data_IF_003842133852
#
_entry.id   IF_003842133852
#
_cell.length_a   1.000
_cell.length_b   1.000
_cell.length_c   1.000
_cell.angle_alpha   90.00
_cell.angle_beta   90.00
_cell.angle_gamma   90.00
#
_symmetry.space_group_name_H-M   'P 1'
#
loop_
_entity.id
_entity.type
_entity.pdbx_description
1 polymer ?
#
# COMPACT_ATOMS: atom_id res chain seq x y z
N UNK A 1 -3.65 -0.83 -3.61
CA UNK A 1 -3.09 -1.56 -2.66
C UNK A 1 -1.78 -1.10 -2.73
N UNK A 2 -1.20 -0.88 -4.41
CA UNK A 2 0.24 -0.22 -4.15
C UNK A 2 0.28 1.25 -3.87
N UNK A 3 -0.68 2.22 -4.11
CA UNK A 3 0.20 3.77 -3.49
C UNK A 3 -0.43 3.65 -1.66
N UNK A 4 -0.66 3.01 -0.95
CA UNK A 4 -0.64 2.65 0.21
C UNK A 4 -0.02 1.44 0.89
N UNK A 5 0.41 0.80 0.05
CA UNK A 5 1.13 -0.82 0.81
C UNK A 5 0.07 -1.29 1.39
N UNK A 6 -0.98 -1.30 0.63
CA UNK A 6 -2.20 -2.29 1.41
C UNK A 6 -2.43 -3.28 1.38
N UNK A 7 -2.27 -4.56 2.58
CA UNK A 7 -2.59 -6.24 2.53
C UNK A 7 -3.86 -6.25 1.80
N UNK A 8 -3.94 -7.43 0.78
CA UNK A 8 -5.33 -8.09 0.19
C UNK A 8 -6.40 -7.67 1.45
N UNK A 9 -6.20 -8.56 2.22
CA UNK A 9 -7.37 -8.12 3.04
C UNK A 9 -7.52 -7.05 4.00
N UNK A 10 -6.45 -5.93 3.98
CA UNK A 10 -6.92 -4.88 4.60
C UNK A 10 -7.91 -4.02 3.48
N UNK A 11 -7.35 -4.11 2.19
CA UNK A 11 -8.08 -3.60 1.38
C UNK A 11 -9.30 -3.76 0.90
N UNK A 12 -9.72 -5.30 1.23
CA UNK A 12 -11.41 -5.76 1.25
C UNK A 12 -11.86 -5.17 1.97
N UNK A 13 -11.17 -4.95 3.14
CA UNK A 13 -11.86 -5.00 4.81
C UNK A 13 -12.33 -3.29 4.83
N UNK A 14 -11.65 -2.15 4.10
CA UNK A 14 -11.14 -1.09 3.87
C UNK A 14 -12.58 -0.44 4.25
N UNK A 15 -13.05 0.34 4.90
CA UNK A 15 -14.58 1.05 5.37
C UNK A 15 -14.52 2.67 5.04
N UNK A 16 -15.11 3.15 4.87
CA UNK A 16 -15.65 4.42 4.27
C UNK A 16 -15.07 5.48 5.72
N UNK A 17 -15.72 4.98 6.89
CA UNK A 17 -15.75 5.96 8.22
C UNK A 17 -14.04 5.80 8.39
N UNK A 18 -12.82 4.42 8.22
CA UNK A 18 -11.87 4.63 8.32
C UNK A 18 -10.76 5.49 7.50
N UNK A 19 -11.53 6.18 6.40
CA UNK A 19 -10.85 6.93 5.58
C UNK A 19 -10.96 9.00 5.67
N UNK A 20 -9.90 9.21 5.55
CA UNK A 20 -9.59 10.92 5.55
C UNK A 20 -9.34 10.74 4.12
N UNK A 21 -10.53 11.51 3.16
CA UNK A 21 -10.35 11.65 1.54
C UNK A 21 -10.45 12.84 1.42
N UNK A 22 -9.76 14.51 1.51
CA UNK A 22 -10.07 15.35 1.44
C UNK A 22 -10.51 15.74 -0.46
N UNK A 23 -11.18 16.89 -0.71
CA UNK A 23 -11.16 17.03 -2.23
C UNK A 23 -9.56 17.59 -2.51
N UNK A 24 -8.58 17.94 -2.10
CA UNK A 24 -7.64 18.09 -2.55
C UNK A 24 -6.69 17.90 -1.00
N UNK A 25 -5.11 17.07 -1.97
CA UNK A 25 -4.27 16.96 -1.02
C UNK A 25 -4.02 15.29 -0.31
N UNK A 26 -3.28 15.20 0.51
CA UNK A 26 -3.47 14.19 0.96
C UNK A 26 -4.61 13.46 1.94
N UNK A 27 -4.46 12.24 1.76
CA UNK A 27 -5.68 12.02 2.91
C UNK A 27 -5.17 10.66 3.82
N UNK A 28 -5.60 9.94 4.89
CA UNK A 28 -5.21 8.76 5.50
C UNK A 28 -6.31 7.40 5.79
N UNK A 29 -5.63 6.80 5.78
CA UNK A 29 -6.59 5.29 5.76
C UNK A 29 -6.08 4.67 7.27
N UNK A 30 -7.34 4.24 8.11
CA UNK A 30 -6.92 4.07 9.22
C UNK A 30 -7.29 2.43 8.81
N UNK A 31 -6.15 1.61 9.37
CA UNK A 31 -6.35 0.04 9.04
C UNK A 31 -6.12 -0.70 10.33
N UNK A 32 -6.77 -1.85 10.46
CA UNK A 32 -6.69 -2.72 11.51
C UNK A 32 -5.93 -4.10 11.00
N UNK A 33 -4.91 -4.25 11.62
CA UNK A 33 -3.51 -5.25 11.29
C UNK A 33 -4.51 -6.51 11.76
N UNK A 34 -4.69 -7.11 10.00
CA UNK A 34 -5.32 -8.33 9.53
C UNK A 34 -4.09 -8.84 10.56
N UNK A 35 -4.54 -10.10 11.41
CA UNK A 35 -4.02 -11.22 12.53
C UNK A 35 -3.69 -12.29 11.38
N UNK A 36 -2.42 -12.85 11.11
CA UNK A 36 -2.40 -13.74 10.10
C UNK A 36 -3.34 -14.69 10.59
N UNK A 37 -3.92 -15.37 9.79
CA UNK A 37 -5.11 -16.54 10.73
C UNK A 37 -4.05 -17.85 10.67
N UNK A 38 -3.59 -17.73 12.26
CA UNK A 38 -3.79 -18.97 12.39
C UNK A 38 -4.70 -20.23 12.84
N UNK A 39 -4.72 -21.31 11.36
CA UNK A 39 -5.44 -22.51 10.85
C UNK A 39 -6.19 -22.77 12.67
N UNK A 40 -7.34 -23.09 12.00
CA UNK A 40 -8.84 -23.48 12.07
C UNK A 40 -8.45 -24.10 13.26
N UNK A 41 -9.31 -24.16 14.43
CA UNK A 41 -9.94 -25.05 15.37
C UNK A 41 -11.38 -24.85 15.43
N UNK A 42 -12.11 -25.26 14.70
CA UNK A 42 -13.32 -25.62 14.67
C UNK A 42 -13.93 -26.01 15.54
N UNK A 43 -14.59 -25.39 16.60
CA UNK A 43 -15.76 -25.82 17.59
C UNK A 43 -17.05 -25.29 17.41
N UNK A 44 -17.87 -26.08 16.82
CA UNK A 44 -19.17 -25.49 16.40
C UNK A 44 -20.27 -25.23 17.60
N UNK A 45 -20.82 -24.28 17.34
CA UNK A 45 -22.44 -24.03 17.57
C UNK A 45 -22.37 -22.50 16.93
N UNK A 46 -23.74 -23.61 16.14
CA UNK A 46 -24.48 -22.36 15.35
C UNK A 46 -25.13 -20.80 15.63
N UNK A 47 -25.26 -19.85 15.40
CA UNK A 47 -25.67 -18.53 15.38
C UNK A 47 -25.25 -18.14 16.45
N UNK A 48 -25.14 -16.61 16.53
CA UNK A 48 -25.11 -15.52 17.75
C UNK A 48 -25.35 -14.07 16.58
N UNK A 49 -26.25 -13.46 16.56
CA UNK A 49 -26.01 -12.05 16.00
C UNK A 49 -25.54 -11.49 17.49
N UNK A 50 -24.69 -10.69 17.39
CA UNK A 50 -25.02 -9.18 18.14
C UNK A 50 -24.46 -8.35 17.67
N UNK A 51 -24.88 -7.13 17.39
CA UNK A 51 -24.52 -5.76 17.09
C UNK A 51 -24.81 -4.75 18.01
N UNK A 52 -23.33 -4.64 19.25
CA UNK A 52 -23.85 -4.05 20.52
C UNK A 52 -22.25 -3.79 20.80
N UNK A 53 -22.09 -2.52 21.00
CA UNK A 53 -21.40 -1.94 22.09
C UNK A 53 -20.02 -1.36 20.74
N UNK A 54 -20.04 -0.19 20.69
CA UNK A 54 -18.98 0.77 20.44
C UNK A 54 -18.54 1.07 21.96
N UNK A 55 -17.74 0.34 22.81
CA UNK A 55 -16.53 0.51 23.48
C UNK A 55 -15.68 -0.86 24.03
N UNK A 56 -14.72 -0.84 24.51
CA UNK A 56 -13.98 -1.71 24.30
C UNK A 56 -13.46 -3.13 23.59
N UNK A 57 -12.89 -2.83 22.51
CA UNK A 57 -11.94 -3.88 22.29
C UNK A 57 -10.65 -4.11 22.26
N UNK A 58 -10.02 -4.89 22.80
CA UNK A 58 -8.46 -4.97 23.09
C UNK A 58 -7.55 -4.91 22.16
N UNK A 59 -6.35 -3.53 22.31
CA UNK A 59 -5.76 -2.69 21.19
C UNK A 59 -5.42 -3.69 19.90
N UNK A 60 -6.26 -4.12 18.92
CA UNK A 60 -5.98 -4.40 17.44
C UNK A 60 -4.99 -3.35 17.34
N UNK A 61 -3.94 -3.43 16.76
CA UNK A 61 -2.90 -2.76 16.72
C UNK A 61 -3.33 -1.75 15.40
N UNK A 62 -3.74 -0.55 15.12
CA UNK A 62 -4.23 -0.24 13.90
C UNK A 62 -2.84 0.66 13.66
N UNK A 63 -2.85 0.65 12.56
CA UNK A 63 -1.84 1.17 11.59
C UNK A 63 -2.18 2.04 10.70
N UNK A 64 -1.90 3.65 10.57
CA UNK A 64 -2.22 4.96 9.85
C UNK A 64 -1.58 5.14 8.78
N UNK A 65 -2.26 4.84 7.48
CA UNK A 65 -1.71 5.24 6.16
C UNK A 65 -1.64 6.43 5.52
N UNK A 66 -1.08 7.35 5.08
CA UNK A 66 -1.09 8.49 4.64
C UNK A 66 -1.64 7.91 3.08
N UNK A 67 -2.48 8.47 2.54
CA UNK A 67 -3.25 8.00 1.18
C UNK A 67 -2.58 9.29 0.26
N UNK A 68 -1.81 9.03 -0.83
CA UNK A 68 -1.48 9.94 -1.67
C UNK A 68 -2.41 10.61 -2.41
N UNK A 69 -2.59 11.97 -2.54
CA UNK A 69 -3.71 12.29 -3.92
C UNK A 69 -4.38 11.51 -4.89
N UNK A 70 -3.42 10.64 -5.47
CA UNK A 70 -3.84 9.52 -6.63
C UNK A 70 -4.79 8.67 -5.54
N UNK A 71 -4.29 8.08 -4.78
CA UNK A 71 -4.95 7.38 -3.72
C UNK A 71 -6.46 7.75 -3.47
N UNK A 72 -6.79 8.64 -2.95
CA UNK A 72 -7.88 9.93 -2.45
C UNK A 72 -8.54 9.81 -3.75
N UNK A 73 -8.11 10.15 -5.41
CA UNK A 73 -9.20 10.63 -5.91
C UNK A 73 -9.56 9.15 -6.59
N UNK A 74 -8.68 8.01 -6.43
CA UNK A 74 -9.11 7.16 -7.29
C UNK A 74 -10.53 6.07 -6.26
N UNK A 75 -10.15 6.68 -4.30
CA UNK A 75 -11.67 6.06 -3.55
C UNK A 75 -12.71 6.80 -3.89
N UNK A 76 -12.60 8.06 -3.98
CA UNK A 76 -13.64 9.00 -4.08
C UNK A 76 -14.41 8.58 -5.14
N UNK A 77 -13.71 8.36 -6.71
CA UNK A 77 -13.97 7.99 -7.57
C UNK A 77 -15.25 7.18 -7.34
N UNK A 78 -14.38 5.84 -7.33
CA UNK A 78 -15.14 4.43 -6.32
C UNK A 78 -16.72 4.95 -5.53
N UNK A 79 -16.10 5.74 -5.06
CA UNK A 79 -17.30 5.48 -3.74
C UNK A 79 -18.72 6.35 -4.60
N UNK A 80 -18.59 7.38 -5.81
CA UNK A 80 -19.19 8.27 -6.33
C UNK A 80 -20.09 7.01 -6.74
N UNK A 81 -19.01 6.16 -7.91
CA UNK A 81 -19.67 5.52 -8.59
C UNK A 81 -20.30 3.99 -8.40
N UNK A 82 -19.79 3.57 -7.48
CA UNK A 82 -20.84 2.26 -6.67
C UNK A 82 -20.82 2.51 -5.58
N UNK A 83 -21.26 3.29 -4.76
CA UNK A 83 -21.40 3.85 -3.05
C UNK A 83 -20.41 3.10 -2.11
N UNK A 84 -21.10 2.37 -1.04
CA UNK A 84 -20.94 1.40 0.05
C UNK A 84 -21.74 0.47 0.38
N UNK A 85 -21.07 -0.49 0.78
CA UNK A 85 -21.65 -1.51 1.45
C UNK A 85 -22.75 -0.92 2.46
N UNK A 86 -23.54 -1.61 2.82
CA UNK A 86 -24.55 -1.34 4.15
C UNK A 86 -23.60 -1.43 5.19
N UNK A 87 -22.51 -2.30 5.67
CA UNK A 87 -21.85 -2.16 6.49
C UNK A 87 -20.65 -1.14 6.43
N UNK A 88 -20.31 -0.63 5.33
CA UNK A 88 -19.49 0.77 5.00
C UNK A 88 -18.23 0.38 4.39
N UNK A 89 -18.28 -1.31 4.47
CA UNK A 89 -16.91 -1.51 3.49
C UNK A 89 -17.22 -0.53 1.95
N UNK A 90 -15.80 -0.34 1.35
CA UNK A 90 -16.12 0.51 0.29
C UNK A 90 -15.96 -0.65 -1.40
N UNK A 91 -15.52 -1.74 -0.68
CA UNK A 91 -15.42 -3.03 -2.04
C UNK A 91 -16.21 -3.77 -1.47
N UNK A 92 -17.36 -4.15 -2.73
CA UNK A 92 -17.98 -5.54 -1.66
C UNK A 92 -19.02 -6.36 -3.26
N UNK A 93 -19.12 -7.43 -3.11
CA UNK A 93 -19.55 -8.12 -4.05
C UNK A 93 -21.32 -7.50 -4.26
N UNK A 94 -21.41 -8.04 -5.51
CA UNK A 94 -23.08 -7.78 -5.82
C UNK A 94 -24.39 -7.73 -4.87
N UNK A 95 -23.94 -8.79 -3.94
CA UNK A 95 -24.93 -9.30 -2.71
C UNK A 95 -24.04 -8.56 -1.46
N UNK A 96 -23.41 -7.68 -1.73
CA UNK A 96 -23.14 -6.83 -0.92
C UNK A 96 -22.01 -7.30 0.13
N UNK A 97 -21.55 -8.32 -0.01
CA UNK A 97 -20.59 -8.97 0.92
C UNK A 97 -19.13 -8.84 0.20
N UNK A 98 -18.58 -10.11 0.87
CA UNK A 98 -16.77 -9.51 1.16
C UNK A 98 -16.66 -10.08 -0.55
N UNK A 99 -15.13 -9.30 -0.74
CA UNK A 99 -15.12 -9.83 -2.41
C UNK A 99 -13.69 -10.65 -1.77
N UNK A 100 -14.24 -12.06 -2.49
CA UNK A 100 -13.74 -13.08 -2.42
C UNK A 100 -12.31 -13.22 -2.85
N UNK A 101 -11.40 -14.01 -2.48
CA UNK A 101 -9.91 -13.98 -2.99
C UNK A 101 -10.03 -14.33 -4.50
N UNK A 102 -10.42 -15.19 -4.67
CA UNK A 102 -10.57 -15.96 -5.98
C UNK A 102 -10.94 -14.41 -7.30
N UNK A 103 -11.67 -13.68 -6.58
CA UNK A 103 -12.44 -12.99 -7.54
C UNK A 103 -11.69 -11.75 -7.57
N UNK A 104 -10.82 -11.31 -7.02
CA UNK A 104 -10.17 -10.02 -7.07
C UNK A 104 -8.74 -10.99 -7.53
N UNK A 105 -8.20 -11.72 -7.20
CA UNK A 105 -6.92 -12.48 -8.31
C UNK A 105 -7.34 -12.98 -9.81
N UNK A 106 -8.73 -13.34 -9.94
CA UNK A 106 -9.00 -12.99 -11.43
C UNK A 106 -8.81 -11.97 -12.29
N UNK A 107 -9.89 -11.47 -11.47
CA UNK A 107 -9.01 -9.27 -11.70
C UNK A 107 -7.63 -9.06 -12.45
N UNK A 108 -7.05 -9.34 -11.23
CA UNK A 108 -5.82 -8.97 -11.35
C UNK A 108 -4.78 -9.66 -12.70
N UNK A 109 -5.35 -11.20 -12.92
CA UNK A 109 -4.58 -11.52 -14.23
C UNK A 109 -5.50 -10.83 -15.12
N UNK A 110 -6.44 -10.60 -15.25
CA UNK A 110 -6.70 -10.23 -16.48
C UNK A 110 -6.02 -8.61 -16.36
N UNK A 111 -5.96 -7.83 -15.60
CA UNK A 111 -5.56 -6.38 -15.55
C UNK A 111 -3.87 -6.58 -16.24
N UNK A 112 -2.94 -7.55 -16.10
CA UNK A 112 -1.92 -8.15 -16.70
C UNK A 112 -1.62 -8.13 -17.81
N UNK A 113 -2.75 -9.07 -18.61
CA UNK A 113 -2.86 -9.38 -19.63
C UNK A 113 -3.53 -8.40 -20.33
N UNK A 114 -4.13 -7.15 -19.93
CA UNK A 114 -4.19 -5.50 -20.37
C UNK A 114 -3.32 -4.82 -20.95
N UNK A 115 -2.33 -4.75 -19.26
CA UNK A 115 -1.13 -3.72 -19.27
C UNK A 115 0.26 -4.15 -19.35
N UNK A 116 0.39 -5.29 -19.56
CA UNK A 116 1.65 -6.15 -19.98
C UNK A 116 2.33 -6.82 -21.09
N UNK A 117 3.16 -6.60 -22.02
CA UNK A 117 3.14 -7.38 -22.52
C UNK A 117 3.25 -9.09 -22.69
N UNK A 118 3.16 -9.94 -23.79
CA UNK A 118 3.11 -11.61 -23.14
C UNK A 118 4.19 -11.89 -22.90
N UNK A 119 5.26 -11.65 -22.91
CA UNK A 119 6.69 -12.06 -22.43
C UNK A 119 6.64 -11.21 -20.45
N UNK A 120 5.98 -9.98 -20.48
CA UNK A 120 6.00 -10.13 -18.85
C UNK A 120 5.17 -10.00 -18.38
N UNK A 121 4.01 -10.97 -18.61
CA UNK A 121 2.96 -11.76 -18.00
C UNK A 121 3.66 -12.69 -17.72
N UNK A 122 4.17 -13.48 -18.48
CA UNK A 122 4.71 -14.68 -18.33
C UNK A 122 6.11 -14.47 -17.42
N UNK A 123 6.61 -13.19 -17.13
CA UNK A 123 7.51 -13.27 -16.61
C UNK A 123 6.76 -13.21 -14.77
N UNK A 124 7.67 -13.41 -13.50
CA UNK A 124 7.51 -13.32 -12.04
C UNK A 124 6.74 -11.91 -11.95
N UNK A 125 6.94 -10.95 -12.84
CA UNK A 125 6.77 -9.28 -12.86
C UNK A 125 5.06 -9.35 -12.26
N UNK A 126 4.84 -8.88 -11.01
CA UNK A 126 3.62 -8.50 -10.61
C UNK A 126 2.66 -9.86 -10.48
N UNK A 127 3.26 -10.87 -10.24
CA UNK A 127 2.41 -12.28 -10.59
C UNK A 127 1.25 -12.18 -9.34
N UNK A 128 1.43 -11.44 -8.51
CA UNK A 128 -0.04 -11.54 -7.51
C UNK A 128 -0.15 -9.95 -6.97
N UNK A 129 -1.44 -10.16 -6.30
CA UNK A 129 -1.66 -9.00 -5.95
C UNK A 129 -1.22 -8.22 -4.74
N UNK A 130 -0.50 -9.53 -3.86
CA UNK A 130 0.80 -9.18 -2.79
C UNK A 130 1.73 -8.31 -3.23
N UNK A 131 2.44 -8.65 -4.76
CA UNK A 131 3.31 -8.18 -5.01
C UNK A 131 2.97 -6.94 -5.28
N UNK A 132 1.82 -5.75 -5.77
CA UNK A 132 1.68 -4.00 -5.51
C UNK A 132 2.30 -3.75 -4.20
N UNK A 133 2.13 -4.70 -3.21
CA UNK A 133 2.64 -4.18 -1.62
C UNK A 133 4.28 -4.23 -1.65
N UNK A 134 4.55 -5.16 -2.08
CA UNK A 134 6.14 -5.60 -2.38
C UNK A 134 6.47 -4.30 -3.03
N UNK A 135 6.03 -4.20 -4.55
CA UNK A 135 6.78 -3.03 -5.40
C UNK A 135 6.53 -1.24 -4.57
N UNK A 136 5.54 -1.06 -3.85
CA UNK A 136 5.50 0.01 -2.89
C UNK A 136 6.10 -0.20 -1.92
N UNK A 137 6.38 -0.64 -1.21
CA UNK A 137 7.56 -0.19 0.08
C UNK A 137 8.94 -0.35 -0.85
N UNK A 138 9.08 -1.25 -1.74
CA UNK A 138 10.66 -1.06 -2.20
C UNK A 138 10.78 0.26 -3.09
N UNK A 139 9.15 0.54 -3.58
CA UNK A 139 9.58 2.44 -4.42
C UNK A 139 9.82 3.06 -3.37
N UNK A 140 9.22 3.22 -2.29
CA UNK A 140 9.60 4.34 -0.99
C UNK A 140 10.45 4.34 -0.74
N UNK A 141 11.21 3.20 -0.51
CA UNK A 141 12.88 3.06 -0.22
C UNK A 141 13.25 3.25 -1.09
N UNK A 142 13.40 3.23 -2.49
CA UNK A 142 14.26 4.01 -3.27
C UNK A 142 13.87 5.67 -3.69
N UNK A 143 12.41 5.78 -3.39
CA UNK A 143 12.71 7.34 -3.41
C UNK A 143 13.56 7.94 -1.72
N UNK A 144 13.96 6.74 -1.14
CA UNK A 144 14.59 7.12 0.15
C UNK A 144 14.11 8.00 1.12
N UNK A 145 12.74 7.36 1.47
CA UNK A 145 11.73 7.58 2.31
C UNK A 145 12.31 7.18 3.41
N UNK A 146 12.22 7.57 5.11
CA UNK A 146 12.87 6.92 6.00
C UNK A 146 12.70 5.46 6.12
N UNK A 147 13.02 4.46 6.54
CA UNK A 147 13.31 3.03 6.63
C UNK A 147 11.93 3.24 7.62
N UNK A 148 12.19 3.68 8.69
CA UNK A 148 11.42 4.31 9.84
C UNK A 148 9.94 4.27 9.68
N UNK A 149 9.82 5.56 9.16
CA UNK A 149 8.38 5.65 8.21
C UNK A 149 7.67 4.47 7.35
N UNK A 150 8.49 4.10 6.77
CA UNK A 150 8.26 3.41 5.79
C UNK A 150 7.50 1.83 6.44
N UNK A 151 8.46 1.14 7.50
CA UNK A 151 8.10 0.76 8.66
C UNK A 151 6.65 0.13 9.09
N UNK A 152 6.56 1.18 9.82
CA UNK A 152 5.66 2.21 10.17
C UNK A 152 4.47 2.16 9.04
N UNK A 153 3.67 2.72 8.24
CA UNK A 153 3.46 2.58 7.38
C UNK A 153 3.11 1.30 6.25
N UNK A 154 4.02 0.41 6.98
CA UNK A 154 4.00 -1.21 6.45
C UNK A 154 3.36 -1.83 7.76
N UNK A 155 3.48 -1.43 8.71
CA UNK A 155 3.11 -2.36 9.73
C UNK A 155 3.79 -3.23 10.22
N UNK A 156 5.51 -3.60 9.91
CA UNK A 156 5.77 -4.33 10.52
C UNK A 156 7.54 -3.77 11.14
N UNK A 157 8.38 -4.13 11.61
CA UNK A 157 9.55 -4.04 12.22
C UNK A 157 10.79 -3.10 11.23
N UNK A 158 11.50 -2.17 11.65
CA UNK A 158 12.39 -1.99 10.36
C UNK A 158 13.41 -3.08 10.35
N UNK A 159 13.94 -3.72 11.29
CA UNK A 159 14.87 -4.91 10.64
C UNK A 159 13.95 -5.96 9.38
N UNK A 160 12.73 -6.62 9.94
CA UNK A 160 12.16 -6.93 9.52
C UNK A 160 11.76 -6.71 7.59
N UNK A 161 11.83 -4.94 7.76
CA UNK A 161 11.74 -4.39 6.44
C UNK A 161 13.09 -4.57 5.60
N UNK A 162 14.16 -4.15 6.36
CA UNK A 162 15.55 -4.23 5.54
C UNK A 162 16.00 -5.53 5.23
N UNK A 163 16.14 -6.67 6.62
CA UNK A 163 16.16 -7.70 5.54
C UNK A 163 15.15 -8.69 4.25
N UNK A 164 14.14 -7.91 4.05
CA UNK A 164 13.61 -8.37 2.70
C UNK A 164 13.94 -7.42 1.82
N UNK A 165 14.14 -6.19 2.04
CA UNK A 165 14.48 -5.07 0.94
C UNK A 165 16.05 -4.74 0.73
N UNK A 166 16.77 -4.98 1.73
CA UNK A 166 18.22 -4.74 1.28
C UNK A 166 19.01 -4.91 -0.07
N UNK A 167 18.54 -6.02 -0.29
CA UNK A 167 18.71 -6.34 -1.88
C UNK A 167 18.24 -5.31 -2.93
N UNK A 168 17.13 -4.87 -2.60
CA UNK A 168 16.62 -4.01 -3.75
C UNK A 168 17.01 -2.61 -3.48
N UNK A 169 18.26 -2.29 -2.64
CA UNK A 169 18.28 -0.64 -2.10
C UNK A 169 20.33 -1.10 -3.01
N UNK A 170 20.20 -1.85 -4.25
CA UNK A 170 21.09 -1.73 -4.69
C UNK A 170 20.82 -0.25 -6.08
N UNK A 171 21.64 0.72 -6.23
CA UNK A 171 21.90 1.82 -6.71
C UNK A 171 21.14 2.81 -6.16
N UNK A 172 21.43 3.09 -4.67
CA UNK A 172 21.39 4.08 -3.69
C UNK A 172 22.60 5.21 -3.46
N UNK A 173 23.46 5.01 -4.35
CA UNK A 173 24.41 5.97 -3.65
C UNK A 173 24.61 7.27 -4.60
N UNK A 174 23.85 7.18 -5.74
CA UNK A 174 23.41 8.32 -6.26
C UNK A 174 22.15 8.97 -5.73
N UNK A 175 21.15 8.64 -5.21
CA UNK A 175 20.49 8.93 -4.46
C UNK A 175 21.04 9.50 -2.80
N UNK A 176 21.25 8.71 -2.19
CA UNK A 176 22.39 9.53 -1.12
C UNK A 176 23.66 10.41 -1.30
N UNK A 177 24.18 10.32 -2.41
CA UNK A 177 25.26 11.08 -3.17
C UNK A 177 24.28 12.67 -3.17
N UNK A 178 23.38 12.40 -3.96
CA UNK A 178 22.30 13.80 -4.01
C UNK A 178 21.86 14.42 -2.99
N UNK A 179 21.26 13.61 -2.22
CA UNK A 179 20.76 14.35 -0.76
C UNK A 179 21.75 14.90 0.39
N UNK A 180 22.93 14.41 0.19
CA UNK A 180 24.16 15.04 0.92
C UNK A 180 24.86 16.24 0.15
N UNK A 181 25.06 16.37 -1.45
CA UNK A 181 25.31 17.41 -2.18
C UNK A 181 23.74 18.49 -1.53
N UNK A 182 22.70 17.86 -1.31
CA UNK A 182 21.71 18.98 -1.32
C UNK A 182 22.02 19.65 0.32
N UNK A 183 22.21 18.75 1.13
CA UNK A 183 22.46 19.32 2.66
C UNK A 183 23.97 19.92 2.74
N UNK A 184 24.81 19.83 1.57
CA UNK A 184 26.12 20.70 2.41
C UNK A 184 25.69 22.13 1.13
N UNK A 185 24.93 21.88 0.09
CA UNK A 185 25.03 22.89 -0.45
C UNK A 185 25.81 23.14 -1.68
N UNK A 186 26.11 21.86 -1.94
CA UNK A 186 27.11 21.43 -2.96
C UNK A 186 25.89 21.06 -4.63
N UNK A 187 26.23 22.33 -5.20
CA UNK A 187 25.12 21.60 -6.81
C UNK A 187 26.01 21.05 -7.51
N UNK A 188 25.30 20.26 -8.00
CA UNK A 188 26.30 19.35 -8.82
C UNK A 188 26.42 19.74 -10.31
N UNK A 189 27.11 21.00 -10.76
CA UNK A 189 27.03 21.64 -12.01
C UNK A 189 27.83 23.09 -11.61
N UNK A 190 28.94 23.25 -11.39
CA UNK A 190 29.87 23.96 -12.62
C UNK A 190 31.25 23.92 -12.75
N UNK A 191 31.21 22.66 -13.79
CA UNK A 191 32.34 23.09 -14.49
C UNK A 191 32.81 24.16 -14.76
N UNK A 192 33.34 24.85 -14.74
CA UNK A 192 34.09 26.11 -14.43
C UNK A 192 35.17 25.39 -15.66
N UNK A 193 34.54 25.48 -16.86
CA UNK A 193 36.04 25.62 -18.01
C UNK A 193 36.31 27.11 -18.22
N UNK A 194 37.90 26.98 -17.82
CA UNK A 194 38.58 28.37 -17.77
C UNK A 194 38.36 29.17 -19.92
N UNK A 195 38.49 30.10 -19.77
CA UNK A 195 38.14 30.29 -21.37
C UNK A 195 39.09 30.13 -22.19
N UNK A 196 38.87 30.26 -22.96
CA UNK A 196 39.49 30.62 -24.44
C UNK A 196 40.91 31.81 -24.35
N UNK A 197 42.03 31.55 -24.63
CA UNK A 197 43.07 32.26 -24.10
C UNK A 197 44.12 32.22 -25.67
N UNK A 198 43.93 32.82 -26.63
CA UNK A 198 44.72 33.27 -27.55
C UNK A 198 45.29 32.18 -28.67
#
# INVERSE_FOLDING_TARGET
MYFGGLRPAEAVALRRPDCTLPDKGWGSLILEKSSPTVGKRWTGTGEVHDNRGLKNRPANETRIVPAPPRLVRMLLAHIKEFGTAKDGRLFANERGGVVASTTYWRVWDEARHLALTPDQVASPLAARPYDLRHAALSSWLNAGVDPTEVAERAGTSVEVLLSRYAKCLDGRQDVANRRIAELLGEDAGQEDVPGDGT
#
